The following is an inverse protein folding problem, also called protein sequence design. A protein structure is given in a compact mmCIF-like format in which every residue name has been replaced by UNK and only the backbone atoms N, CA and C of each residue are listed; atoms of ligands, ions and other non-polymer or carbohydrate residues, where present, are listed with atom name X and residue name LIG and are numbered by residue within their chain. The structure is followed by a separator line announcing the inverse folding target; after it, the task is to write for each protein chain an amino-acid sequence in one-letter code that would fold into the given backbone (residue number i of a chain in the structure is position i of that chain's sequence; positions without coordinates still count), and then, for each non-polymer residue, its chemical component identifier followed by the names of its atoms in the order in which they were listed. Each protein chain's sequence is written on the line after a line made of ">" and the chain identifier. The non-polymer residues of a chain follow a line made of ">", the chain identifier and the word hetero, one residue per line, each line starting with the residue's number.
data_IF_008884749139
#
_entry.id   IF_008884749139
#
_cell.length_a   1.000
_cell.length_b   1.000
_cell.length_c   1.000
_cell.angle_alpha   90.00
_cell.angle_beta   90.00
_cell.angle_gamma   90.00
#
_symmetry.space_group_name_H-M   'P 1'
#
loop_
_entity.id
_entity.type
_entity.pdbx_description
1 polymer ?
#
# COMPACT_ATOMS: atom_id res chain seq x y z
N UNK A 1 25.58 -14.54 -9.75
CA UNK A 1 24.69 -13.31 -9.83
C UNK A 1 23.52 -13.37 -8.89
N UNK A 2 23.57 -14.23 -7.73
CA UNK A 2 22.40 -14.63 -6.96
C UNK A 2 22.63 -13.66 -5.50
N UNK A 3 23.64 -14.43 -5.24
CA UNK A 3 24.25 -13.52 -3.64
C UNK A 3 23.78 -12.29 -3.55
N UNK A 4 24.32 -11.17 -4.57
CA UNK A 4 24.09 -9.70 -4.40
C UNK A 4 22.85 -9.34 -4.51
N UNK A 5 21.97 -10.42 -5.61
CA UNK A 5 20.49 -9.90 -5.37
C UNK A 5 19.70 -10.50 -3.97
N UNK A 6 20.13 -11.49 -3.45
CA UNK A 6 19.48 -12.27 -1.96
C UNK A 6 20.01 -10.90 -1.20
N UNK A 7 21.19 -10.34 -0.62
CA UNK A 7 21.61 -9.52 0.45
C UNK A 7 20.91 -8.23 0.17
N UNK A 8 21.00 -7.63 -1.61
CA UNK A 8 19.89 -6.20 -1.38
C UNK A 8 18.58 -6.62 -1.12
N UNK A 9 17.62 -7.75 -1.68
CA UNK A 9 16.51 -8.28 -0.96
C UNK A 9 16.64 -8.07 0.23
N UNK A 10 17.43 -8.42 1.24
CA UNK A 10 17.24 -9.08 2.74
C UNK A 10 17.44 -7.43 3.26
N UNK A 11 18.44 -6.73 3.09
CA UNK A 11 18.28 -5.17 3.44
C UNK A 11 16.89 -4.80 3.10
N UNK A 12 16.48 -4.72 1.95
CA UNK A 12 15.06 -4.03 1.77
C UNK A 12 13.86 -4.32 3.11
N UNK A 13 13.62 -5.54 2.99
CA UNK A 13 13.34 -6.21 3.99
C UNK A 13 13.50 -5.94 5.20
N UNK A 14 14.91 -5.83 5.57
CA UNK A 14 14.99 -5.00 7.27
C UNK A 14 14.61 -3.47 7.43
N UNK A 15 14.81 -2.80 6.01
CA UNK A 15 14.56 -1.38 5.88
C UNK A 15 13.54 -1.62 5.90
N UNK A 16 12.56 -1.90 5.57
CA UNK A 16 11.13 -1.88 5.34
C UNK A 16 10.48 -2.49 6.87
N UNK A 17 10.96 -3.24 8.07
CA UNK A 17 11.08 -4.32 8.62
C UNK A 17 9.80 -3.63 9.46
N UNK A 18 10.21 -2.70 10.19
CA UNK A 18 9.54 -1.59 11.30
C UNK A 18 8.07 -1.39 10.76
N UNK A 19 7.61 -0.67 9.22
CA UNK A 19 6.41 -0.76 9.15
C UNK A 19 5.99 -1.74 8.63
N UNK A 20 6.28 -2.87 7.94
CA UNK A 20 5.63 -4.25 8.16
C UNK A 20 4.94 -5.14 8.92
N UNK A 21 5.70 -4.78 10.51
CA UNK A 21 5.01 -5.33 12.13
C UNK A 21 3.63 -4.41 11.72
N UNK A 22 3.52 -3.24 11.40
CA UNK A 22 2.33 -3.23 12.07
C UNK A 22 1.46 -3.77 10.97
N UNK A 23 1.39 -4.11 9.46
CA UNK A 23 0.93 -4.53 8.41
C UNK A 23 0.28 -5.56 8.96
N UNK A 24 1.41 -6.28 9.88
CA UNK A 24 1.85 -7.87 10.14
C UNK A 24 0.49 -8.20 11.41
N UNK A 25 0.66 -7.05 12.30
CA UNK A 25 -1.16 -6.86 13.14
C UNK A 25 -2.09 -6.84 12.87
N UNK A 26 -1.73 -5.78 11.71
CA UNK A 26 -3.25 -6.10 10.64
C UNK A 26 -3.81 -7.19 10.47
N UNK A 27 -2.91 -7.92 9.96
CA UNK A 27 -3.47 -9.44 9.07
C UNK A 27 -3.39 -10.19 10.28
N UNK A 28 -3.03 -9.84 11.56
CA UNK A 28 -3.52 -10.92 12.75
C UNK A 28 -5.06 -10.56 12.90
N UNK A 29 -5.79 -9.39 12.71
CA UNK A 29 -6.56 -8.92 12.95
C UNK A 29 -7.86 -9.77 11.67
N UNK A 30 -7.64 -9.74 10.73
CA UNK A 30 -7.96 -10.09 9.72
C UNK A 30 -8.33 -11.25 9.32
N UNK A 31 -7.29 -12.28 10.10
CA UNK A 31 -7.16 -13.90 9.97
C UNK A 31 -8.61 -14.14 11.66
N UNK A 32 -8.20 -13.29 12.61
CA UNK A 32 -9.14 -13.69 13.44
C UNK A 32 -10.88 -13.45 13.43
N UNK A 33 -11.07 -12.40 12.31
CA UNK A 33 -12.52 -11.71 12.09
C UNK A 33 -12.36 -12.87 10.64
N UNK A 34 -12.30 -13.87 10.24
CA UNK A 34 -12.39 -14.72 9.04
C UNK A 34 -12.03 -13.97 7.52
N UNK A 35 -11.05 -13.26 7.46
CA UNK A 35 -10.39 -12.57 6.52
C UNK A 35 -9.22 -14.42 6.01
N UNK A 36 -9.24 -13.65 4.60
CA UNK A 36 -8.25 -14.37 4.02
C UNK A 36 -6.98 -13.67 3.43
N UNK A 37 -5.34 -14.31 3.80
CA UNK A 37 -4.13 -13.48 3.56
C UNK A 37 -3.08 -14.94 2.40
N UNK A 38 -2.78 -14.22 1.79
CA UNK A 38 -2.01 -14.49 0.69
C UNK A 38 -0.48 -14.04 0.31
N UNK A 39 0.16 -15.11 -0.22
CA UNK A 39 1.51 -14.35 -0.66
C UNK A 39 1.45 -14.53 -2.40
N UNK A 40 1.63 -13.02 -2.50
CA UNK A 40 1.76 -12.88 -4.03
C UNK A 40 2.73 -11.90 -4.13
N UNK A 41 3.92 -12.43 -4.80
CA UNK A 41 5.04 -11.82 -5.92
C UNK A 41 5.73 -10.91 -4.97
N UNK A 42 6.27 -11.60 -3.24
CA UNK A 42 7.02 -11.38 -2.38
C UNK A 42 6.39 -10.55 -1.08
N UNK A 43 4.94 -10.29 -1.40
CA UNK A 43 4.59 -9.24 -0.43
C UNK A 43 3.15 -10.43 0.33
N UNK A 44 2.81 -9.85 1.10
CA UNK A 44 1.73 -10.35 1.84
C UNK A 44 0.00 -9.55 1.32
N UNK A 45 -0.69 -10.11 0.83
CA UNK A 45 -2.10 -9.60 0.19
C UNK A 45 -3.02 -10.24 1.02
N UNK A 46 -4.12 -9.10 2.56
CA UNK A 46 -4.87 -9.59 3.26
C UNK A 46 -5.88 -9.26 2.37
N UNK A 47 -7.37 -9.74 2.94
CA UNK A 47 -8.67 -9.23 2.11
C UNK A 47 -9.76 -10.03 3.09
N UNK A 48 -10.90 -9.29 2.80
CA UNK A 48 -12.15 -9.74 3.90
C UNK A 48 -11.67 -9.50 5.49
N UNK A 49 -13.06 -10.17 6.45
CA UNK A 49 -12.70 -10.02 7.75
C UNK A 49 -12.76 -8.94 7.97
N UNK A 50 -12.72 -8.28 8.89
CA UNK A 50 -12.77 -6.56 9.62
C UNK A 50 -12.48 -5.51 8.47
N UNK A 51 -11.56 -5.95 7.68
CA UNK A 51 -11.25 -4.77 6.48
C UNK A 51 -12.21 -4.00 5.42
N UNK A 52 -13.29 -4.45 5.24
CA UNK A 52 -14.45 -4.07 4.20
C UNK A 52 -14.78 -2.79 5.49
N UNK A 53 -15.33 -2.95 6.89
CA UNK A 53 -15.28 -1.93 7.62
C UNK A 53 -14.36 -1.15 8.11
N UNK A 54 -13.17 -1.42 8.17
CA UNK A 54 -12.24 -0.83 8.53
C UNK A 54 -11.83 0.37 7.56
N UNK A 55 -11.79 -0.50 6.13
CA UNK A 55 -11.44 0.56 5.27
C UNK A 55 -12.11 1.26 4.30
N UNK A 56 -13.88 1.56 4.68
CA UNK A 56 -14.89 1.84 4.41
C UNK A 56 -14.94 3.34 5.49
N UNK A 57 -14.38 3.45 6.51
CA UNK A 57 -14.21 4.46 7.23
C UNK A 57 -13.22 5.64 7.27
N UNK A 58 -12.05 5.30 6.39
CA UNK A 58 -10.60 5.80 6.96
C UNK A 58 -11.48 7.28 5.78
N UNK A 59 -12.05 7.10 4.57
CA UNK A 59 -12.57 8.29 4.03
C UNK A 59 -13.76 7.68 3.99
N UNK A 60 -14.75 8.73 4.61
CA UNK A 60 -15.83 9.20 4.76
C UNK A 60 -16.96 8.97 3.34
N UNK A 61 -16.14 9.89 2.23
CA UNK A 61 -16.63 10.39 0.93
C UNK A 61 -16.01 9.25 -0.65
N UNK A 62 -15.82 8.22 -0.26
CA UNK A 62 -15.08 6.85 -1.05
C UNK A 62 -14.04 6.25 -0.55
N UNK A 63 -14.55 5.11 0.11
CA UNK A 63 -13.62 3.66 0.48
C UNK A 63 -12.43 3.89 0.04
N UNK A 64 -11.80 3.18 1.12
CA UNK A 64 -10.23 2.79 0.33
C UNK A 64 -10.97 1.75 -0.18
N UNK A 65 -10.25 1.24 -1.39
CA UNK A 65 -10.26 -0.35 -2.04
C UNK A 65 -9.58 -1.39 -1.70
N UNK A 66 -7.91 -0.97 -1.19
CA UNK A 66 -7.06 -1.18 -1.17
C UNK A 66 -5.64 -0.41 -0.66
N UNK A 67 -5.17 -1.40 0.35
CA UNK A 67 -3.90 0.02 1.09
C UNK A 67 -2.50 -0.93 1.07
N UNK A 68 -1.40 -0.35 1.09
CA UNK A 68 -0.13 -0.93 1.28
C UNK A 68 0.46 -0.35 2.58
N UNK A 69 1.25 -0.99 3.38
CA UNK A 69 1.58 -0.90 4.40
C UNK A 69 3.14 -2.01 4.61
N UNK A 70 3.98 -1.27 4.01
CA UNK A 70 5.23 -2.13 4.16
C UNK A 70 5.17 -3.17 3.01
N UNK A 71 5.61 -4.19 2.90
CA UNK A 71 5.23 -5.50 2.31
C UNK A 71 4.28 -6.10 2.39
N UNK A 72 3.24 -5.30 3.30
CA UNK A 72 1.48 -6.02 3.50
C UNK A 72 0.70 -5.04 2.39
N UNK A 73 -0.26 -5.57 1.81
CA UNK A 73 -1.17 -4.45 1.50
C UNK A 73 -2.69 -5.35 1.46
N UNK A 74 -3.44 -4.64 2.00
CA UNK A 74 -4.83 -5.02 2.56
C UNK A 74 -6.37 -4.78 1.20
N UNK A 75 -7.04 -5.37 1.67
CA UNK A 75 -7.98 -4.64 0.27
C UNK A 75 -9.23 -5.37 0.82
N UNK A 76 -10.67 -4.86 0.60
CA UNK A 76 -11.87 -4.84 1.40
C UNK A 76 -11.97 -6.53 0.50
N UNK A 77 -11.96 -6.65 -0.25
CA UNK A 77 -12.28 -8.07 -1.21
C UNK A 77 -11.05 -8.14 -2.47
N UNK A 78 -11.08 -9.64 -2.47
CA UNK A 78 -10.34 -10.36 -3.76
C UNK A 78 -10.26 -9.27 -4.84
N UNK A 79 -11.76 -8.86 -5.51
CA UNK A 79 -11.64 -8.05 -6.53
C UNK A 79 -10.90 -6.59 -6.64
N UNK A 80 -11.29 -6.41 -5.46
CA UNK A 80 -10.56 -4.57 -4.71
C UNK A 80 -8.71 -5.33 -4.85
N UNK A 81 -8.42 -5.71 -4.50
CA UNK A 81 -6.87 -6.21 -4.39
C UNK A 81 -6.26 -6.36 -5.82
N UNK A 82 -7.15 -7.14 -6.87
CA UNK A 82 -6.89 -7.56 -8.29
C UNK A 82 -6.87 -6.01 -8.93
N UNK A 83 -7.94 -5.23 -8.63
CA UNK A 83 -8.14 -3.68 -9.67
C UNK A 83 -6.84 -2.97 -9.19
N UNK A 84 -6.53 -2.87 -7.83
CA UNK A 84 -5.07 -1.68 -7.18
C UNK A 84 -4.34 -2.64 -7.15
N UNK A 85 -3.44 -3.48 -8.16
CA UNK A 85 -2.33 -4.19 -7.36
C UNK A 85 -1.55 -3.26 -8.12
N UNK A 86 -1.37 -3.03 -9.13
CA UNK A 86 -0.30 -2.24 -9.94
C UNK A 86 -0.52 -1.06 -9.22
N UNK A 87 -0.95 -0.13 -8.60
CA UNK A 87 -1.07 0.91 -7.74
C UNK A 87 -0.20 0.75 -6.33
N UNK A 88 -0.87 -0.62 -5.68
CA UNK A 88 -0.64 -0.95 -4.40
C UNK A 88 1.06 -1.72 -4.61
N UNK A 89 0.93 -2.00 -5.76
CA UNK A 89 2.57 -2.46 -6.05
C UNK A 89 3.46 -1.45 -6.27
N UNK A 90 3.75 -0.18 -6.34
CA UNK A 90 4.08 1.01 -6.80
C UNK A 90 4.18 1.55 -5.10
N UNK A 91 3.53 1.93 -4.61
CA UNK A 91 3.62 1.88 -3.01
C UNK A 91 4.16 0.85 -2.45
N UNK A 92 4.55 -0.34 -2.50
CA UNK A 92 5.68 -1.23 -1.92
C UNK A 92 6.67 -0.77 -2.33
N UNK A 93 7.02 -0.82 -3.37
CA UNK A 93 8.36 0.17 -3.98
C UNK A 93 8.78 1.39 -3.60
N UNK A 94 7.58 2.71 -3.18
CA UNK A 94 8.36 3.26 -2.08
C UNK A 94 8.49 3.06 -0.97
N UNK A 95 8.17 1.95 -0.42
CA UNK A 95 8.25 1.66 0.67
C UNK A 95 9.64 1.12 0.83
N UNK A 96 9.78 0.56 0.29
CA UNK A 96 11.27 -0.38 -0.25
C UNK A 96 12.40 0.94 -0.63
N UNK A 97 11.89 2.25 -1.11
CA UNK A 97 13.37 3.18 -0.93
C UNK A 97 13.14 4.01 -0.17
N UNK A 98 12.16 4.24 0.63
CA UNK A 98 11.71 5.35 1.37
C UNK A 98 11.33 4.59 2.98
N UNK A 99 11.53 3.22 3.13
CA UNK A 99 11.21 2.75 4.49
C UNK A 99 10.20 3.66 5.46
N UNK A 100 10.81 3.96 6.58
CA UNK A 100 9.98 4.42 7.68
C UNK A 100 9.82 5.94 6.75
N UNK A 101 10.41 6.74 6.47
CA UNK A 101 10.72 7.99 5.41
C UNK A 101 9.34 8.21 5.04
N UNK A 102 9.19 6.80 4.39
CA UNK A 102 7.82 6.82 3.11
C UNK A 102 6.20 7.93 3.51
N UNK A 103 5.94 7.31 5.05
CA UNK A 103 4.65 8.14 5.17
C UNK A 103 5.01 9.56 5.86
N UNK A 104 5.77 9.76 6.42
CA UNK A 104 6.58 11.58 6.53
C UNK A 104 6.35 12.11 5.05
N UNK A 105 7.37 11.83 4.18
CA UNK A 105 7.10 12.40 2.71
C UNK A 105 5.61 12.31 2.02
N UNK A 106 5.07 11.31 2.15
CA UNK A 106 3.54 11.74 1.22
C UNK A 106 2.81 12.68 2.21
N UNK A 107 3.00 12.86 3.58
CA UNK A 107 2.27 14.04 4.47
C UNK A 107 2.96 15.15 3.68
N UNK A 108 4.09 14.97 3.59
CA UNK A 108 4.68 16.52 2.75
C UNK A 108 4.22 16.71 1.83
N UNK A 109 4.34 15.35 0.91
CA UNK A 109 4.02 15.88 -0.28
C UNK A 109 2.20 16.28 -0.53
N UNK A 110 1.19 15.69 0.48
CA UNK A 110 0.08 16.03 0.49
C UNK A 110 0.06 17.53 1.27
N UNK A 111 0.82 17.77 2.03
CA UNK A 111 0.80 18.87 2.52
C UNK A 111 0.89 19.97 1.52
N UNK A 112 2.32 20.27 0.98
CA UNK A 112 2.79 21.01 -0.03
C UNK A 112 1.58 21.06 -1.47
N UNK A 113 0.97 20.58 -1.49
CA UNK A 113 -0.43 20.33 -2.43
C UNK A 113 -1.43 21.42 -1.87
N UNK A 114 -1.60 21.17 -0.40
CA UNK A 114 -2.77 21.86 -0.04
C UNK A 114 -2.57 23.02 0.52
N UNK A 115 -1.39 23.69 0.40
CA UNK A 115 -0.61 25.06 0.38
C UNK A 115 -1.01 25.68 -0.87
N UNK A 116 -1.12 24.87 -2.17
CA UNK A 116 -0.94 25.29 -3.25
C UNK A 116 -2.80 25.35 -4.05
N UNK A 117 -3.57 25.22 -2.68
CA UNK A 117 -5.11 25.28 -3.11
C UNK A 117 -5.30 23.61 -3.85
N UNK A 118 -4.65 22.76 -4.16
CA UNK A 118 -4.71 21.55 -4.58
C UNK A 118 -5.03 20.73 -4.15
N UNK A 119 -5.68 19.52 -4.59
CA UNK A 119 -6.19 18.29 -3.94
C UNK A 119 -4.90 17.42 -3.30
N UNK A 120 -5.32 17.07 -2.13
CA UNK A 120 -3.90 16.97 -1.11
C UNK A 120 -3.62 15.14 -1.74
N UNK A 121 -4.53 14.49 -2.13
CA UNK A 121 -4.38 13.24 -2.48
C UNK A 121 -4.51 13.06 -4.03
N UNK A 122 -4.89 13.54 -4.71
CA UNK A 122 -4.90 13.74 -6.15
C UNK A 122 -3.38 14.24 -6.72
N UNK A 123 -2.79 15.12 -5.90
CA UNK A 123 -1.35 16.21 -6.26
C UNK A 123 -0.65 15.63 -6.13
N UNK A 124 -1.12 14.51 -4.75
CA UNK A 124 0.18 13.85 -4.18
C UNK A 124 1.42 12.89 -5.15
N UNK A 125 2.65 13.73 -5.19
CA UNK A 125 3.46 12.86 -5.95
C UNK A 125 3.56 11.46 -6.25
N UNK A 126 3.70 10.95 -4.69
CA UNK A 126 3.36 9.59 -4.61
C UNK A 126 2.32 8.79 -5.58
N UNK A 127 1.11 9.08 -5.37
CA UNK A 127 0.24 8.54 -5.78
C UNK A 127 -0.22 9.26 -7.29
N UNK A 128 0.34 10.15 -7.60
CA UNK A 128 0.49 10.70 -9.47
C UNK A 128 1.77 8.77 -9.42
N UNK A 129 2.52 8.65 -9.15
CA UNK A 129 3.06 7.58 -9.43
C UNK A 129 2.69 6.44 -9.74
N UNK A 130 1.88 6.05 -8.62
CA UNK A 130 1.13 5.07 -8.15
C UNK A 130 0.20 4.50 -9.41
N UNK A 131 -0.29 5.93 -9.49
CA UNK A 131 -1.61 6.05 -10.85
C UNK A 131 -1.19 5.90 -12.18
N UNK A 132 0.07 6.25 -12.76
CA UNK A 132 0.53 6.48 -13.62
C UNK A 132 0.78 5.01 -13.94
N UNK A 133 1.07 4.50 -13.19
CA UNK A 133 1.55 2.83 -13.44
C UNK A 133 -0.04 1.72 -13.52
N UNK A 134 -1.03 2.47 -13.00
CA UNK A 134 -1.96 1.50 -12.87
C UNK A 134 -3.02 1.73 -14.13
N UNK A 135 -2.47 2.94 -15.13
CA UNK A 135 -3.20 3.45 -16.13
C UNK A 135 -2.90 2.89 -17.65
N UNK A 136 -2.44 1.32 -18.13
CA UNK A 136 -2.61 1.07 -18.85
C UNK A 136 -3.71 0.75 -19.38
N UNK A 137 -5.01 0.32 -18.43
CA UNK A 137 -5.95 0.34 -19.26
C UNK A 137 -7.46 0.39 -18.81
N UNK A 138 -7.37 1.58 -18.05
CA UNK A 138 -8.74 2.47 -17.11
C UNK A 138 -8.79 3.70 -17.78
N UNK A 139 -8.61 4.22 -19.36
CA UNK A 139 -9.67 5.34 -19.52
C UNK A 139 -10.93 4.64 -20.61
N UNK A 140 -12.04 4.08 -19.96
CA UNK A 140 -13.27 4.44 -20.64
C UNK A 140 -14.47 4.25 -19.63
#
# INVERSE_FOLDING_TARGET
>A
MTAVRACASFLRYCWVLPVSCIGIVLILLVIVSGGTVRIAAGVLEAEGGILPWLLSRIRRRSPIDAMTIGHVIVGQSRRSLLRCRDHERVHVRQYERWGIFFLPLYLLSSAAALVRGRDPYRDNRFEQEAFQTSCTGMMR
#
